data_IF_143530881628
#
_entry.id   IF_143530881628
#
_cell.length_a   1.000
_cell.length_b   1.000
_cell.length_c   1.000
_cell.angle_alpha   90.00
_cell.angle_beta   90.00
_cell.angle_gamma   90.00
#
_symmetry.space_group_name_H-M   'P 1'
#
loop_
_entity.id
_entity.type
_entity.pdbx_description
1 polymer ?
#
# COMPACT_ATOMS: atom_id res chain seq x y z
N UNK A 1 -16.14 -3.03 -22.13
CA UNK A 1 -15.15 -2.48 -21.13
C UNK A 1 -14.55 -2.10 -20.08
N UNK A 2 -15.62 -2.13 -19.15
CA UNK A 2 -15.03 -1.35 -17.95
C UNK A 2 -14.73 -2.37 -16.59
N UNK A 3 -15.15 -3.71 -16.92
CA UNK A 3 -15.16 -5.32 -16.17
C UNK A 3 -13.32 -5.15 -16.15
N UNK A 4 -12.41 -5.28 -17.47
CA UNK A 4 -11.64 -5.45 -17.71
C UNK A 4 -10.62 -4.41 -16.87
N UNK A 5 -10.72 -3.32 -16.97
CA UNK A 5 -10.08 -1.88 -16.18
C UNK A 5 -10.64 -2.21 -14.77
N UNK A 6 -11.47 -2.75 -14.21
CA UNK A 6 -11.62 -2.95 -12.75
C UNK A 6 -10.79 -4.27 -11.80
N UNK A 7 -10.53 -5.03 -13.07
CA UNK A 7 -9.26 -5.78 -12.69
C UNK A 7 -8.22 -6.17 -12.66
N UNK A 8 -8.14 -5.17 -13.98
CA UNK A 8 -6.59 -4.78 -14.03
C UNK A 8 -6.43 -3.94 -12.38
N UNK A 9 -6.60 -2.83 -12.40
CA UNK A 9 -6.33 -1.79 -11.74
C UNK A 9 -6.36 -2.66 -9.87
N UNK A 10 -7.12 -4.06 -10.06
CA UNK A 10 -6.79 -4.76 -8.39
C UNK A 10 -5.64 -5.43 -9.13
N UNK A 11 -4.98 -5.85 -9.77
CA UNK A 11 -3.96 -5.92 -9.62
C UNK A 11 -2.71 -5.06 -9.66
N UNK A 12 -3.25 -4.03 -10.34
CA UNK A 12 -2.14 -2.94 -10.30
C UNK A 12 -1.68 -2.32 -8.78
N UNK A 13 -2.89 -2.54 -8.07
CA UNK A 13 -2.87 -1.70 -7.05
C UNK A 13 -1.74 -2.17 -5.89
N UNK A 14 -1.46 -3.61 -5.38
CA UNK A 14 -0.81 -4.55 -4.91
C UNK A 14 0.80 -3.99 -5.26
N UNK A 15 1.35 -3.96 -7.01
CA UNK A 15 2.14 -3.43 -7.23
C UNK A 15 2.48 -2.14 -6.78
N UNK A 16 1.42 -1.54 -7.01
CA UNK A 16 1.35 0.43 -6.42
C UNK A 16 1.96 0.72 -5.42
N UNK A 17 1.11 -0.40 -4.13
CA UNK A 17 1.40 -0.02 -2.87
C UNK A 17 2.86 -0.52 -2.75
N UNK A 18 3.59 -1.87 -3.40
CA UNK A 18 4.57 -2.47 -3.37
C UNK A 18 5.44 -0.88 -3.66
N UNK A 19 5.24 -0.54 -4.61
CA UNK A 19 6.30 0.49 -5.04
C UNK A 19 6.02 1.87 -3.95
N UNK A 20 4.77 2.43 -3.27
CA UNK A 20 4.96 3.39 -2.81
C UNK A 20 5.42 2.83 -1.57
N UNK A 21 5.24 1.63 -0.98
CA UNK A 21 6.11 1.19 0.79
C UNK A 21 7.76 1.61 -0.22
N UNK A 22 8.43 1.04 -0.82
CA UNK A 22 9.50 1.21 -1.09
C UNK A 22 9.96 2.35 -1.15
N UNK A 23 9.70 3.18 -2.14
CA UNK A 23 10.19 4.45 -2.41
C UNK A 23 10.24 5.44 -1.41
N UNK A 24 8.80 5.35 -0.14
CA UNK A 24 8.47 6.39 0.45
C UNK A 24 8.33 6.20 2.04
N UNK A 25 9.32 4.56 2.06
CA UNK A 25 9.50 4.42 3.44
C UNK A 25 10.94 3.50 3.80
N UNK A 26 11.65 4.09 5.09
CA UNK A 26 12.68 3.41 5.02
C UNK A 26 12.47 3.06 6.75
N UNK A 27 13.79 2.87 7.12
CA UNK A 27 13.99 2.59 9.00
C UNK A 27 13.23 3.63 9.79
N UNK A 28 13.35 5.29 8.93
CA UNK A 28 13.28 6.23 9.94
C UNK A 28 11.83 6.49 9.62
N UNK A 29 11.24 6.56 8.70
CA UNK A 29 10.52 7.19 7.19
C UNK A 29 9.15 6.19 7.43
N UNK A 30 7.87 6.99 7.98
CA UNK A 30 6.68 6.04 7.73
C UNK A 30 5.85 6.29 6.79
N UNK A 31 4.99 6.25 6.20
CA UNK A 31 3.82 6.11 5.39
C UNK A 31 2.42 5.70 6.20
N UNK A 32 1.53 7.03 6.11
CA UNK A 32 -0.26 6.75 7.11
C UNK A 32 -0.75 6.07 6.14
N UNK A 33 -1.97 5.54 6.43
CA UNK A 33 -2.63 5.02 5.57
C UNK A 33 -3.93 6.17 4.20
N UNK A 34 -4.31 7.30 5.49
CA UNK A 34 -4.99 7.89 4.12
C UNK A 34 -3.75 8.47 3.08
N UNK A 35 -2.32 8.74 3.80
CA UNK A 35 -1.19 9.20 2.43
C UNK A 35 -1.18 7.67 1.09
N UNK A 36 -1.35 6.24 1.71
CA UNK A 36 -0.84 5.17 1.26
C UNK A 36 -2.27 5.66 -0.25
N UNK A 37 -3.43 6.08 0.23
CA UNK A 37 -4.63 6.06 -0.42
C UNK A 37 -4.49 7.77 -1.41
N UNK A 38 -3.73 8.29 -0.84
CA UNK A 38 -3.63 9.59 -1.88
C UNK A 38 -2.89 9.65 -2.87
N UNK A 39 -1.86 8.67 -2.45
CA UNK A 39 -0.59 7.87 -3.95
C UNK A 39 -1.02 7.05 -4.71
N UNK A 40 -1.95 6.37 -4.33
CA UNK A 40 -2.49 5.55 -5.71
C UNK A 40 -3.37 6.21 -6.35
N UNK A 41 -4.42 7.20 -5.83
CA UNK A 41 -5.15 8.12 -6.65
C UNK A 41 -4.14 9.07 -7.76
N UNK A 42 -3.04 9.19 -7.07
CA UNK A 42 -2.24 9.85 -8.57
C UNK A 42 -1.67 8.84 -9.44
N UNK A 43 -2.19 7.35 -9.37
CA UNK A 43 -1.98 6.34 -10.52
C UNK A 43 -3.26 5.91 -11.38
N UNK A 44 -4.74 6.77 -10.34
CA UNK A 44 -6.02 6.37 -11.30
C UNK A 44 -6.51 5.11 -10.22
N UNK A 45 -6.05 5.07 -8.78
CA UNK A 45 -6.26 3.78 -8.37
C UNK A 45 -6.89 3.99 -7.19
N UNK A 46 -8.01 4.10 -6.62
CA UNK A 46 -8.99 3.77 -5.91
C UNK A 46 -9.35 2.83 -5.01
N UNK A 47 -8.78 2.64 -3.20
CA UNK A 47 -8.58 2.05 -2.77
C UNK A 47 -9.17 1.48 -1.21
N UNK A 48 -10.22 0.81 -0.54
CA UNK A 48 -10.87 0.93 0.45
C UNK A 48 -9.64 0.08 1.53
N UNK A 49 -9.61 0.72 2.70
CA UNK A 49 -8.28 0.96 3.84
C UNK A 49 -8.44 -1.13 3.99
N UNK A 50 -9.89 -1.58 3.90
CA UNK A 50 -9.81 -3.04 4.20
C UNK A 50 -9.68 -3.65 3.48
N UNK A 51 -9.11 -3.78 1.76
CA UNK A 51 -8.70 -4.15 0.84
C UNK A 51 -7.05 -3.85 0.77
N UNK A 52 -6.79 -2.51 1.07
CA UNK A 52 -5.00 -2.35 1.79
C UNK A 52 -4.40 -3.34 2.59
N UNK A 53 -5.39 -3.37 3.54
CA UNK A 53 -4.88 -4.36 4.92
C UNK A 53 -4.48 -6.00 4.84
N UNK A 54 -5.38 -6.12 3.42
CA UNK A 54 -5.40 -7.80 2.51
C UNK A 54 -3.99 -7.15 2.00
N UNK A 55 -3.95 -6.68 0.82
CA UNK A 55 -3.05 -6.22 0.19
C UNK A 55 -1.33 -6.38 1.27
N UNK A 56 -1.82 -5.62 2.19
CA UNK A 56 -0.21 -5.33 3.01
C UNK A 56 0.15 -6.64 3.81
N UNK A 57 -0.75 -7.58 3.85
CA UNK A 57 -0.71 -8.86 4.96
C UNK A 57 -0.13 -9.64 3.31
N UNK A 58 -0.64 -9.96 2.20
CA UNK A 58 -0.22 -10.07 1.16
C UNK A 58 1.03 -9.96 0.88
N UNK A 59 1.83 -8.73 0.91
CA UNK A 59 2.99 -7.99 0.87
C UNK A 59 3.91 -8.85 2.06
N UNK A 60 3.60 -9.16 2.95
CA UNK A 60 3.88 -9.44 3.92
C UNK A 60 4.84 -10.62 4.18
N UNK A 61 3.37 -11.56 3.40
CA UNK A 61 3.61 -12.94 2.97
C UNK A 61 4.57 -13.54 2.09
N UNK A 62 4.83 -12.34 0.98
CA UNK A 62 5.76 -12.71 0.00
C UNK A 62 6.98 -12.21 0.22
N UNK A 63 6.90 -11.85 1.29
CA UNK A 63 8.58 -11.32 1.74
C UNK A 63 9.05 -10.00 2.17
N UNK A 64 7.65 -9.08 2.48
CA UNK A 64 8.62 -7.63 2.11
C UNK A 64 8.62 -7.76 3.78
N UNK A 65 9.14 -7.01 4.67
CA UNK A 65 9.51 -6.89 6.11
C UNK A 65 8.65 -5.88 6.61
N UNK A 66 7.80 -5.62 6.77
CA UNK A 66 6.46 -4.14 6.70
C UNK A 66 6.27 -3.80 8.31
N UNK A 67 6.72 -2.91 8.84
CA UNK A 67 6.35 -2.82 10.28
C UNK A 67 5.16 -1.74 10.09
N UNK A 68 4.31 -1.75 10.71
CA UNK A 68 3.25 -0.79 11.17
C UNK A 68 3.33 -0.37 12.65
N UNK A 69 3.45 1.02 12.78
CA UNK A 69 3.26 2.09 14.45
C UNK A 69 1.32 1.69 14.45
N UNK A 70 1.78 1.76 15.87
CA UNK A 70 -0.01 2.18 16.72
C UNK A 70 0.45 3.02 16.97
N UNK A 71 -0.85 3.97 17.17
CA UNK A 71 -1.07 5.46 17.78
C UNK A 71 -1.57 6.58 16.80
N UNK A 72 -1.56 7.54 17.44
CA UNK A 72 -2.28 9.09 16.38
C UNK A 72 -1.31 9.34 14.98
N UNK A 73 -0.26 8.53 15.10
CA UNK A 73 0.57 8.84 14.03
C UNK A 73 0.97 6.88 13.67
N UNK A 74 -0.49 5.91 13.01
CA UNK A 74 0.19 5.08 13.08
C UNK A 74 0.18 4.69 11.38
N UNK A 75 1.77 4.15 11.35
CA UNK A 75 2.14 4.39 10.05
C UNK A 75 2.89 3.29 9.74
N UNK A 76 2.83 2.22 7.92
CA UNK A 76 3.88 1.28 7.36
C UNK A 76 4.97 2.19 7.20
N UNK A 77 5.82 1.32 7.43
CA UNK A 77 7.83 0.86 6.51
C UNK A 77 8.29 -0.19 6.23
N UNK A 78 8.93 -0.09 5.42
CA UNK A 78 9.79 -1.49 5.10
C UNK A 78 11.00 -1.58 6.00
N UNK A 79 11.40 -2.24 6.66
CA UNK A 79 12.63 -2.50 7.04
C UNK A 79 13.70 -3.36 6.71
N UNK A 80 14.67 -2.96 6.45
CA UNK A 80 15.70 -4.34 5.18
C UNK A 80 16.64 -4.50 6.45
#
# INVERSE_FOLDING_TARGET
MADNIKNANQRLKILYLYKILFECTDEEHYITMPEIISQLKLYGITAARKALYEDIDALKLFGLDIVSSRGVNAGYQVVN
#
